data_IF_085572519885
#
_entry.id   IF_085572519885
#
_cell.length_a   1.000
_cell.length_b   1.000
_cell.length_c   1.000
_cell.angle_alpha   90.00
_cell.angle_beta   90.00
_cell.angle_gamma   90.00
#
_symmetry.space_group_name_H-M   'P 1'
#
loop_
_entity.id
_entity.type
_entity.pdbx_description
1 polymer ?
#
# COMPACT_ATOMS: atom_id res chain seq x y z
N UNK A 1 -8.48 -9.27 -14.54
CA UNK A 1 -8.60 -8.02 -13.88
C UNK A 1 -7.77 -8.34 -12.74
N UNK A 2 -6.90 -7.29 -12.13
CA UNK A 2 -6.30 -7.71 -11.25
C UNK A 2 -6.59 -6.08 -10.49
N UNK A 3 -6.35 -5.48 -9.35
CA UNK A 3 -6.52 -4.52 -8.16
C UNK A 3 -5.46 -4.31 -7.44
N UNK A 4 -4.83 -2.70 -7.81
CA UNK A 4 -3.71 -2.45 -6.44
C UNK A 4 -4.14 -2.45 -5.15
N UNK A 5 -3.20 -3.56 -4.62
CA UNK A 5 -3.73 -3.53 -3.12
C UNK A 5 -2.49 -3.24 -2.22
N UNK A 6 -1.23 -2.74 -2.98
CA UNK A 6 0.31 -2.11 -2.27
C UNK A 6 1.32 -1.71 -3.25
N UNK A 7 1.17 -0.26 -2.50
CA UNK A 7 2.53 0.48 -3.20
C UNK A 7 3.48 0.34 -2.12
N UNK A 8 4.94 -0.02 -2.52
CA UNK A 8 6.17 0.36 -2.07
C UNK A 8 6.66 1.77 -2.61
N UNK A 9 7.22 2.58 -1.12
CA UNK A 9 7.67 4.02 -1.60
C UNK A 9 8.80 4.03 -1.54
N UNK A 10 10.18 4.64 -2.44
CA UNK A 10 11.01 4.50 -2.00
C UNK A 10 11.46 6.22 -1.61
N UNK A 11 11.74 6.80 -0.70
CA UNK A 11 12.14 8.38 -0.88
C UNK A 11 13.80 8.59 0.27
N UNK A 12 14.22 8.57 -1.33
CA UNK A 12 16.18 9.38 -0.93
C UNK A 12 16.90 9.38 -2.51
N UNK A 13 17.82 9.98 -2.30
CA UNK A 13 18.55 10.84 -3.52
C UNK A 13 18.77 9.45 -3.84
N UNK A 14 19.57 8.33 -3.78
CA UNK A 14 20.61 7.36 -3.96
C UNK A 14 19.55 6.38 -3.84
N UNK A 15 20.33 4.93 -4.73
CA UNK A 15 19.69 3.60 -4.18
C UNK A 15 20.34 3.05 -3.31
N UNK A 16 21.55 3.34 -2.54
CA UNK A 16 22.19 3.25 -1.53
C UNK A 16 21.76 3.44 -0.33
N UNK A 17 21.09 4.41 -0.15
CA UNK A 17 20.34 5.11 0.75
C UNK A 17 19.33 5.90 0.71
N UNK A 18 17.88 6.08 1.71
CA UNK A 18 16.58 6.44 1.79
C UNK A 18 15.78 5.81 2.77
N UNK A 19 14.90 5.61 3.03
CA UNK A 19 13.70 5.39 3.41
C UNK A 19 12.33 4.56 2.86
N UNK A 20 12.09 3.45 3.19
CA UNK A 20 11.18 2.63 2.61
C UNK A 20 9.72 2.54 3.23
N UNK A 21 8.76 2.93 2.68
CA UNK A 21 7.21 2.66 3.08
C UNK A 21 6.73 2.15 2.40
N UNK A 22 5.54 1.53 2.69
CA UNK A 22 4.26 1.50 2.27
C UNK A 22 3.04 1.73 2.50
N UNK A 23 2.26 1.85 1.83
CA UNK A 23 0.88 1.77 1.04
C UNK A 23 -0.12 0.36 1.34
N UNK A 24 -0.98 0.18 2.21
CA UNK A 24 -1.90 -1.22 1.86
C UNK A 24 -3.26 -0.50 1.96
N UNK A 25 -3.67 -1.43 0.98
CA UNK A 25 -5.42 -1.58 0.87
C UNK A 25 -5.68 -2.62 2.09
N UNK A 26 -6.47 -2.45 2.75
CA UNK A 26 -6.91 -2.96 3.90
C UNK A 26 -8.69 -3.66 3.14
N UNK A 27 -9.39 -2.79 3.04
CA UNK A 27 -10.43 -3.26 2.34
C UNK A 27 -10.69 -1.71 0.94
N UNK A 28 -11.59 -2.44 0.93
CA UNK A 28 -12.14 -1.49 -0.95
C UNK A 28 -11.87 -0.15 -0.92
N UNK A 29 -12.52 0.50 0.13
CA UNK A 29 -12.00 2.09 0.24
C UNK A 29 -10.99 2.04 1.48
N UNK A 30 -10.07 1.76 2.00
CA UNK A 30 -9.53 2.12 3.10
C UNK A 30 -8.44 1.55 2.98
N UNK A 31 -7.32 2.65 2.88
CA UNK A 31 -5.40 2.64 2.34
C UNK A 31 -4.99 2.99 3.98
N UNK A 32 -4.30 2.50 3.85
CA UNK A 32 -3.44 2.51 5.12
C UNK A 32 -1.46 3.07 4.54
N UNK A 33 -1.05 3.96 5.36
CA UNK A 33 0.28 4.40 5.11
C UNK A 33 0.82 4.07 6.32
N UNK A 34 1.97 2.63 6.04
CA UNK A 34 2.58 2.15 6.82
C UNK A 34 4.17 2.86 7.13
N UNK A 35 4.61 3.58 7.77
CA UNK A 35 5.74 3.79 7.76
C UNK A 35 6.24 3.58 9.39
N UNK A 36 7.61 2.66 8.80
CA UNK A 36 8.10 1.91 10.04
C UNK A 36 6.64 1.70 11.51
N UNK A 37 6.92 2.11 12.54
CA UNK A 37 6.01 1.89 13.69
C UNK A 37 4.32 2.65 14.04
N UNK A 38 4.82 3.71 12.51
CA UNK A 38 3.89 4.78 12.44
C UNK A 38 2.61 4.36 11.13
N UNK A 39 1.85 3.83 11.56
CA UNK A 39 -0.05 3.47 11.27
C UNK A 39 -0.78 4.66 10.89
N UNK A 40 -1.06 5.45 9.62
CA UNK A 40 -1.88 6.01 9.91
C UNK A 40 -3.06 5.68 8.49
N UNK A 41 -4.43 6.19 8.57
CA UNK A 41 -5.36 6.05 7.21
C UNK A 41 -4.63 7.07 6.11
N UNK A 42 -5.04 7.02 5.28
CA UNK A 42 -5.09 7.95 3.69
C UNK A 42 -5.75 7.63 3.07
N UNK A 43 -6.05 8.26 2.13
CA UNK A 43 -7.33 8.74 0.96
C UNK A 43 -6.59 7.76 -0.27
N UNK A 44 -7.78 6.98 -0.90
CA UNK A 44 -6.65 6.59 -2.60
C UNK A 44 -5.97 7.13 -3.43
N UNK A 45 -6.56 8.37 -3.38
CA UNK A 45 -5.94 9.45 -4.64
C UNK A 45 -4.79 10.08 -3.82
N UNK A 46 -4.24 10.43 -2.38
CA UNK A 46 -3.06 9.89 -1.91
C UNK A 46 -1.90 9.26 -2.25
N UNK A 47 -2.81 8.34 -2.15
CA UNK A 47 -1.71 6.71 -2.52
C UNK A 47 -1.13 6.49 -3.71
N UNK A 48 -1.95 6.74 -4.78
CA UNK A 48 -2.15 7.02 -6.41
C UNK A 48 -1.36 8.25 -6.83
N UNK A 49 -1.24 9.40 -5.90
CA UNK A 49 0.03 10.08 -6.30
C UNK A 49 1.40 9.84 -5.94
N UNK A 50 1.51 9.07 -5.42
CA UNK A 50 2.96 8.75 -5.03
C UNK A 50 4.18 8.16 -5.72
N UNK A 51 4.97 8.76 -5.82
CA UNK A 51 6.20 8.31 -6.66
C UNK A 51 6.49 6.32 -6.13
N UNK A 52 5.61 5.58 -6.86
CA UNK A 52 5.73 3.74 -6.51
C UNK A 52 6.78 3.61 -7.11
N UNK A 53 7.39 2.98 -6.16
CA UNK A 53 8.85 1.85 -6.70
C UNK A 53 8.85 0.47 -6.80
N UNK A 54 7.87 0.00 -6.17
CA UNK A 54 6.92 -1.34 -6.48
C UNK A 54 5.30 -1.46 -6.06
N UNK A 55 5.00 -2.17 -7.01
CA UNK A 55 3.65 -2.34 -6.90
C UNK A 55 3.14 -3.61 -6.89
N UNK A 56 1.87 -3.89 -5.48
CA UNK A 56 1.56 -5.31 -5.64
C UNK A 56 0.08 -5.31 -6.10
N UNK A 57 -0.51 -6.30 -7.02
CA UNK A 57 -1.50 -6.65 -7.41
C UNK A 57 -2.23 -7.86 -7.19
N UNK A 58 -3.72 -7.97 -6.57
CA UNK A 58 -3.84 -9.44 -6.55
C UNK A 58 -4.75 -9.47 -7.73
N UNK A 59 -5.06 -10.63 -7.93
CA UNK A 59 -6.03 -10.87 -9.28
C UNK A 59 -7.50 -10.68 -9.00
N UNK A 60 -8.53 -10.34 -9.38
CA UNK A 60 -9.51 -9.91 -8.91
C UNK A 60 -10.62 -11.08 -8.68
N UNK A 61 -11.18 -11.35 -7.15
CA UNK A 61 -11.71 -12.43 -6.66
C UNK A 61 -10.85 -12.86 -5.07
N UNK A 62 -9.66 -12.84 -5.09
CA UNK A 62 -8.83 -12.93 -4.04
C UNK A 62 -9.24 -12.16 -2.91
N UNK A 63 -10.01 -12.94 -1.79
CA UNK A 63 -10.77 -12.36 -0.73
C UNK A 63 -9.38 -10.75 0.13
N UNK A 64 -10.19 -10.01 0.40
CA UNK A 64 -9.60 -9.30 1.26
C UNK A 64 -9.02 -9.61 2.55
N UNK A 65 -7.81 -9.29 3.13
CA UNK A 65 -7.00 -9.09 4.44
C UNK A 65 -8.65 -9.01 5.45
N UNK A 66 -9.43 -7.72 5.44
CA UNK A 66 -10.17 -7.57 6.57
C UNK A 66 -11.48 -8.69 6.49
N UNK A 67 -11.64 -9.64 5.18
CA UNK A 67 -12.51 -10.85 4.88
C UNK A 67 -11.79 -11.91 6.34
N UNK A 68 -10.92 -12.15 5.94
CA UNK A 68 -9.63 -13.09 7.03
C UNK A 68 -9.84 -12.87 8.23
N UNK A 69 -9.66 -11.63 8.66
CA UNK A 69 -9.80 -11.10 10.36
C UNK A 69 -11.73 -10.85 10.63
N UNK A 70 -12.33 -11.52 9.99
CA UNK A 70 -13.77 -11.70 10.66
C UNK A 70 -14.53 -12.57 10.89
N UNK A 71 -13.26 -14.10 11.21
CA UNK A 71 -14.07 -15.58 11.99
C UNK A 71 -12.92 -15.66 12.76
#
# INVERSE_FOLDING_TARGET
MYELYAVVVHTGLTSCSGHYFCFIRSSPQTWHKLDDSKVTKVAEDFVLSQEAYILFYARHGTPWFSTLMET
#
